data_IF_951451962666
#
_entry.id   IF_951451962666
#
_cell.length_a   1.000
_cell.length_b   1.000
_cell.length_c   1.000
_cell.angle_alpha   90.00
_cell.angle_beta   90.00
_cell.angle_gamma   90.00
#
_symmetry.space_group_name_H-M   'P 1'
#
loop_
_entity.id
_entity.type
_entity.pdbx_description
1 polymer ?
#
# COMPACT_ATOMS: atom_id res chain seq x y z
N UNK A 1 8.44 -14.16 -9.62
CA UNK A 1 7.91 -15.26 -10.76
C UNK A 1 7.77 -16.50 -10.46
N UNK A 2 7.93 -17.05 -9.05
CA UNK A 2 7.93 -18.13 -8.35
C UNK A 2 6.23 -18.68 -8.29
N UNK A 3 5.65 -18.10 -7.72
CA UNK A 3 4.00 -18.57 -6.97
C UNK A 3 3.45 -19.27 -7.69
N UNK A 4 3.19 -19.01 -8.89
CA UNK A 4 2.70 -19.99 -10.02
C UNK A 4 3.79 -20.96 -11.58
N UNK A 5 4.74 -20.37 -11.15
CA UNK A 5 5.44 -21.48 -11.86
C UNK A 5 5.87 -22.76 -11.25
N UNK A 6 5.23 -23.49 -11.90
CA UNK A 6 5.58 -25.41 -11.63
C UNK A 6 4.32 -25.84 -12.46
N UNK A 7 4.97 -27.19 -12.27
CA UNK A 7 4.40 -28.27 -13.21
C UNK A 7 3.15 -28.85 -12.95
N UNK A 8 2.36 -28.09 -11.73
CA UNK A 8 1.28 -28.31 -11.26
C UNK A 8 0.27 -26.54 -11.31
N UNK A 9 -0.73 -26.86 -11.66
CA UNK A 9 -1.71 -25.62 -12.00
C UNK A 9 -2.44 -25.54 -10.41
N UNK A 10 -2.47 -24.22 -10.22
CA UNK A 10 -2.43 -23.59 -9.27
C UNK A 10 -3.37 -22.68 -10.01
N UNK A 11 -4.41 -22.78 -8.61
CA UNK A 11 -6.04 -21.55 -8.79
C UNK A 11 -5.72 -20.88 -7.50
N UNK A 12 -5.30 -19.29 -7.63
CA UNK A 12 -6.02 -18.60 -6.16
C UNK A 12 -7.30 -18.12 -6.01
N UNK A 13 -7.66 -18.47 -4.97
CA UNK A 13 -9.04 -18.89 -4.26
C UNK A 13 -9.41 -17.34 -3.82
N UNK A 14 -10.96 -16.81 -4.21
CA UNK A 14 -11.22 -15.68 -4.02
C UNK A 14 -11.43 -15.17 -2.49
N UNK A 15 -10.62 -14.30 -1.83
CA UNK A 15 -11.26 -14.30 -0.48
C UNK A 15 -12.12 -12.51 0.02
N UNK A 16 -13.48 -13.11 -0.32
CA UNK A 16 -14.22 -12.14 -0.41
C UNK A 16 -15.85 -12.09 0.67
N UNK A 17 -16.67 -11.31 0.40
CA UNK A 17 -17.67 -11.17 1.00
C UNK A 17 -17.95 -11.18 1.96
N UNK A 18 -19.54 -11.50 2.79
CA UNK A 18 -19.65 -10.32 4.09
C UNK A 18 -18.95 -10.66 5.23
N UNK A 19 -18.29 -12.11 5.52
CA UNK A 19 -17.29 -12.21 6.71
C UNK A 19 -15.81 -11.00 6.44
N UNK A 20 -15.48 -10.80 4.95
CA UNK A 20 -14.39 -9.88 4.66
C UNK A 20 -15.11 -8.09 5.19
N UNK A 21 -16.04 -7.99 4.89
CA UNK A 21 -16.40 -6.87 5.06
C UNK A 21 -16.54 -6.67 6.41
N UNK A 22 -16.78 -7.28 7.47
CA UNK A 22 -17.06 -7.17 8.66
C UNK A 22 -15.74 -7.12 9.41
N UNK A 23 -14.87 -7.60 9.00
CA UNK A 23 -13.40 -8.29 9.16
C UNK A 23 -12.68 -6.39 9.02
N UNK A 24 -13.02 -5.85 8.27
CA UNK A 24 -12.30 -4.82 7.55
C UNK A 24 -13.08 -3.53 7.98
N UNK A 25 -14.50 -3.58 8.64
CA UNK A 25 -14.97 -2.51 9.26
C UNK A 25 -14.52 -3.02 10.71
N UNK A 26 -14.37 -4.17 11.23
CA UNK A 26 -13.72 -4.05 13.01
C UNK A 26 -12.44 -3.38 12.98
N UNK A 27 -11.71 -3.26 11.71
CA UNK A 27 -10.08 -3.62 11.63
C UNK A 27 -9.69 -2.97 10.77
N UNK A 28 -8.98 -1.00 10.82
CA UNK A 28 -9.21 -0.23 10.03
C UNK A 28 -7.76 -0.58 9.61
N UNK A 29 -6.69 -1.40 9.41
CA UNK A 29 -5.57 -1.47 8.82
C UNK A 29 -5.24 -2.28 7.95
N UNK A 30 -6.45 -3.20 7.23
CA UNK A 30 -7.27 -3.80 6.72
C UNK A 30 -7.50 -3.34 5.62
N UNK A 31 -7.43 -3.49 4.03
CA UNK A 31 -8.54 -2.51 3.21
C UNK A 31 -8.47 -4.19 2.18
N UNK A 32 -9.69 -3.82 0.95
CA UNK A 32 -9.97 -4.31 -0.23
C UNK A 32 -8.75 -4.28 -0.97
N UNK A 33 -8.62 -5.73 -1.24
CA UNK A 33 -7.24 -6.04 -2.56
C UNK A 33 -7.39 -6.31 -3.61
N UNK A 34 -6.85 -6.67 -4.75
CA UNK A 34 -7.68 -7.59 -5.84
C UNK A 34 -5.78 -8.17 -6.38
N UNK A 35 -5.66 -9.19 -6.79
CA UNK A 35 -4.60 -9.78 -7.07
C UNK A 35 -4.78 -9.83 -8.91
N UNK A 36 -3.99 -8.76 -9.53
CA UNK A 36 -3.95 -9.03 -11.38
C UNK A 36 -3.21 -10.15 -11.61
N UNK A 37 -3.97 -11.05 -12.02
CA UNK A 37 -3.65 -12.30 -12.40
C UNK A 37 -2.53 -12.39 -13.57
N UNK A 38 -2.40 -11.00 -14.11
CA UNK A 38 -1.31 -11.09 -15.51
C UNK A 38 0.22 -11.19 -14.72
N UNK A 39 -0.27 -11.15 -13.26
CA UNK A 39 1.48 -11.25 -12.93
C UNK A 39 1.71 -12.02 -12.42
N UNK A 40 0.52 -13.54 -12.51
CA UNK A 40 0.49 -14.71 -12.27
C UNK A 40 0.49 -15.86 -13.50
N UNK A 41 1.01 -16.14 -14.46
CA UNK A 41 0.88 -16.26 -16.06
C UNK A 41 0.67 -17.67 -15.76
N UNK A 42 1.05 -18.70 -14.82
CA UNK A 42 0.86 -19.69 -14.63
C UNK A 42 -0.81 -20.10 -13.79
N UNK A 43 -1.19 -19.46 -13.49
CA UNK A 43 -2.49 -19.51 -12.38
C UNK A 43 -3.49 -19.43 -13.35
N UNK A 44 -4.45 -20.42 -12.88
CA UNK A 44 -5.97 -21.24 -13.87
C UNK A 44 -6.69 -19.80 -14.17
N UNK A 45 -6.79 -19.07 -13.37
CA UNK A 45 -8.07 -17.85 -12.82
C UNK A 45 -7.95 -17.00 -14.42
N UNK A 46 -9.09 -17.24 -14.53
CA UNK A 46 -9.59 -16.37 -15.85
C UNK A 46 -9.71 -14.62 -15.62
N UNK A 47 -9.94 -14.21 -14.48
CA UNK A 47 -10.45 -12.97 -14.12
C UNK A 47 -8.87 -12.55 -12.64
N UNK A 48 -9.13 -11.46 -12.45
CA UNK A 48 -8.36 -10.88 -11.19
C UNK A 48 -8.92 -11.44 -10.04
N UNK A 49 -8.04 -11.77 -9.00
CA UNK A 49 -8.87 -12.13 -8.41
C UNK A 49 -9.15 -11.60 -7.10
N UNK A 50 -10.01 -11.27 -5.92
CA UNK A 50 -10.50 -10.35 -5.29
C UNK A 50 -9.97 -10.79 -3.91
N UNK A 51 -9.55 -10.03 -3.41
CA UNK A 51 -9.01 -10.35 -2.15
C UNK A 51 -9.01 -9.22 -0.54
N UNK A 52 -8.23 -9.22 0.25
CA UNK A 52 -7.88 -8.24 1.57
C UNK A 52 -6.44 -8.27 1.99
N UNK A 53 -5.62 -7.11 2.35
CA UNK A 53 -4.43 -7.09 2.89
C UNK A 53 -4.37 -5.93 3.54
N UNK A 54 -3.03 -5.53 4.45
CA UNK A 54 -2.26 -5.05 4.84
C UNK A 54 -2.19 -3.76 4.22
N UNK A 55 -2.74 -2.53 4.25
CA UNK A 55 -1.30 -1.24 3.94
C UNK A 55 -0.24 -1.24 4.70
N UNK A 56 0.85 -1.29 3.57
CA UNK A 56 2.13 -1.07 4.10
C UNK A 56 1.94 0.37 4.34
N UNK A 57 2.87 0.69 5.78
CA UNK A 57 3.22 2.19 6.16
C UNK A 57 4.70 2.43 6.60
N UNK A 58 5.50 3.16 6.07
CA UNK A 58 6.66 3.53 6.49
C UNK A 58 6.84 4.05 7.69
N UNK A 59 7.07 3.74 8.67
CA UNK A 59 7.39 4.26 10.32
C UNK A 59 8.85 4.54 10.65
N UNK A 60 8.94 5.13 11.58
CA UNK A 60 9.94 5.63 12.04
C UNK A 60 9.92 6.07 13.73
N UNK A 61 10.85 6.15 14.59
CA UNK A 61 11.30 6.62 15.53
C UNK A 61 10.64 8.20 15.92
N UNK A 62 9.74 8.17 17.33
CA UNK A 62 9.06 9.85 17.61
C UNK A 62 10.33 10.57 18.19
N UNK A 63 12.03 9.71 18.10
CA UNK A 63 13.27 10.33 18.49
C UNK A 63 13.80 10.63 17.58
N UNK A 64 13.74 10.77 16.08
CA UNK A 64 14.35 11.33 15.14
C UNK A 64 13.80 12.51 14.86
N UNK A 65 14.88 13.79 14.38
CA UNK A 65 14.75 14.91 14.47
C UNK A 65 13.82 15.34 12.94
N UNK A 66 12.89 16.66 13.59
CA UNK A 66 11.80 16.72 12.41
C UNK A 66 12.33 17.12 11.29
N UNK A 67 13.47 17.88 11.44
CA UNK A 67 13.92 18.08 9.94
C UNK A 67 14.56 16.73 8.97
N UNK A 68 14.57 15.73 9.46
CA UNK A 68 15.25 14.28 9.23
C UNK A 68 14.27 13.93 8.58
N UNK A 69 12.82 13.96 9.24
CA UNK A 69 11.40 13.49 8.66
C UNK A 69 10.90 14.31 7.34
N UNK A 70 11.18 15.16 7.80
CA UNK A 70 10.81 16.27 6.61
C UNK A 70 11.47 16.34 5.45
N UNK A 71 12.40 16.27 5.88
CA UNK A 71 13.42 16.09 4.24
C UNK A 71 13.05 14.40 3.80
N UNK A 72 12.97 13.70 4.43
CA UNK A 72 12.57 12.71 3.65
C UNK A 72 11.64 12.21 3.20
N UNK A 73 10.47 12.96 3.92
CA UNK A 73 8.95 12.76 3.12
C UNK A 73 9.19 14.15 1.84
N UNK A 74 9.41 14.98 2.17
CA UNK A 74 9.87 15.93 1.05
C UNK A 74 10.06 15.09 -0.47
N UNK A 75 11.49 14.29 -0.11
CA UNK A 75 11.99 13.73 -1.12
C UNK A 75 11.07 12.91 -1.38
N UNK A 76 10.51 12.22 -1.01
CA UNK A 76 9.38 10.91 -1.85
C UNK A 76 8.63 11.41 -2.18
N UNK A 77 7.97 12.35 -1.98
CA UNK A 77 6.43 13.13 -2.40
C UNK A 77 6.60 14.46 -3.25
N UNK A 78 7.83 15.11 -3.71
CA UNK A 78 8.09 15.99 -4.45
C UNK A 78 9.03 14.68 -6.07
N UNK A 79 9.57 13.69 -5.91
CA UNK A 79 10.22 12.97 -7.06
C UNK A 79 9.07 11.80 -6.53
N UNK A 80 7.97 11.86 -6.70
CA UNK A 80 6.80 10.89 -6.38
C UNK A 80 7.07 9.69 -7.89
N UNK A 81 6.58 10.67 -9.11
CA UNK A 81 6.96 9.62 -10.17
C UNK A 81 8.29 8.74 -10.62
N UNK A 82 9.62 9.17 -9.94
CA UNK A 82 10.56 8.73 -9.61
C UNK A 82 10.63 7.74 -8.71
N UNK A 83 10.24 7.98 -7.75
CA UNK A 83 9.45 7.02 -6.41
C UNK A 83 9.01 5.95 -6.67
N UNK A 84 7.59 5.55 -7.71
CA UNK A 84 7.15 4.96 -8.26
C UNK A 84 7.40 4.06 -9.57
N UNK A 85 8.72 4.26 -9.98
CA UNK A 85 9.44 3.81 -10.51
C UNK A 85 10.49 2.71 -9.59
N UNK A 86 10.77 2.45 -8.79
CA UNK A 86 11.74 1.79 -7.91
C UNK A 86 11.03 0.56 -7.74
N UNK A 87 9.80 0.33 -7.59
CA UNK A 87 8.84 -0.95 -7.56
C UNK A 87 7.77 -0.81 -8.27
N UNK A 88 7.26 -2.23 -8.87
CA UNK A 88 6.38 -1.84 -9.77
C UNK A 88 4.70 -1.77 -8.77
N UNK A 89 4.90 -2.42 -7.38
CA UNK A 89 3.64 -2.49 -7.08
C UNK A 89 3.25 -0.81 -6.34
N UNK A 90 4.57 -0.07 -7.03
CA UNK A 90 3.93 1.46 -6.58
C UNK A 90 3.96 2.17 -7.49
N UNK A 91 3.27 1.35 -9.23
CA UNK A 91 2.93 2.06 -10.14
C UNK A 91 1.19 2.41 -9.33
N UNK A 92 0.20 1.96 -8.79
CA UNK A 92 -0.56 1.81 -8.33
C UNK A 92 -0.88 3.25 -7.49
N UNK A 93 -0.12 3.68 -6.75
CA UNK A 93 -0.23 4.86 -5.51
C UNK A 93 -0.27 5.88 -5.88
N UNK A 94 -0.76 6.79 -4.92
CA UNK A 94 -1.57 8.34 -5.34
C UNK A 94 -0.52 8.94 -4.28
N UNK A 95 -0.58 10.34 -4.00
CA UNK A 95 -0.04 11.33 -2.78
C UNK A 95 -1.28 10.98 -1.82
N UNK A 96 -2.49 10.81 -2.08
CA UNK A 96 -3.80 10.58 -1.22
C UNK A 96 -3.90 9.69 -0.21
N UNK A 97 -3.70 8.49 -0.92
CA UNK A 97 -3.62 7.05 -0.24
C UNK A 97 -2.17 6.40 0.07
N UNK A 98 -1.20 7.03 0.15
CA UNK A 98 0.04 7.03 1.19
C UNK A 98 -0.57 7.68 2.78
N UNK A 99 -1.08 8.55 3.02
CA UNK A 99 -1.93 9.15 3.82
C UNK A 99 -2.75 8.15 4.82
N UNK A 100 -3.14 7.25 4.47
CA UNK A 100 -4.36 5.67 4.93
C UNK A 100 -3.62 4.88 5.23
N UNK A 101 -4.32 3.93 6.52
CA UNK A 101 -3.76 2.79 6.81
C UNK A 101 -2.96 3.39 8.13
N UNK A 102 -2.49 4.38 8.84
CA UNK A 102 -2.34 4.68 10.01
C UNK A 102 -2.24 3.98 11.16
N UNK A 103 -1.42 3.63 11.48
CA UNK A 103 -1.44 2.06 12.69
C UNK A 103 -0.22 2.98 13.66
N UNK A 104 -0.27 3.94 13.70
CA UNK A 104 0.46 5.29 14.50
C UNK A 104 -0.04 6.95 14.00
N UNK A 105 0.92 7.69 15.10
CA UNK A 105 0.35 9.22 14.90
C UNK A 105 1.45 9.53 13.87
N UNK A 106 0.86 10.51 12.69
CA UNK A 106 2.06 11.02 11.95
C UNK A 106 3.18 11.81 12.67
N UNK A 107 4.31 11.67 12.32
CA UNK A 107 5.56 12.33 12.94
C UNK A 107 5.72 13.82 12.37
N UNK A 108 5.76 14.94 13.35
CA UNK A 108 5.74 16.19 13.12
C UNK A 108 6.37 16.71 11.65
N UNK A 109 7.51 16.39 12.18
CA UNK A 109 7.94 16.59 10.34
C UNK A 109 7.76 16.38 9.20
N UNK A 110 6.79 15.18 8.83
CA UNK A 110 6.30 14.72 8.11
C UNK A 110 4.33 15.22 7.99
N UNK A 111 4.17 15.55 9.14
CA UNK A 111 2.74 16.24 9.05
C UNK A 111 2.96 17.92 8.56
N UNK A 112 3.93 18.48 8.74
CA UNK A 112 4.68 19.64 8.31
C UNK A 112 4.42 19.66 6.67
N UNK A 113 4.92 19.11 6.65
CA UNK A 113 5.23 19.04 4.48
C UNK A 113 3.92 18.80 4.09
N UNK A 114 3.00 17.56 4.63
CA UNK A 114 1.70 17.36 4.12
C UNK A 114 0.65 18.57 4.18
N UNK A 115 1.03 19.24 5.26
CA UNK A 115 0.34 20.39 5.22
C UNK A 115 0.22 21.85 4.31
N UNK A 116 1.76 21.69 4.38
CA UNK A 116 2.51 22.62 3.05
C UNK A 116 1.85 22.54 1.86
N UNK A 117 1.96 21.54 1.19
CA UNK A 117 1.42 20.72 -0.11
C UNK A 117 -0.01 20.62 0.25
N UNK A 118 -0.68 20.88 1.01
CA UNK A 118 -2.03 20.82 0.95
C UNK A 118 -2.84 19.49 0.87
N UNK A 119 -2.16 18.44 1.37
CA UNK A 119 -2.20 16.83 1.35
C UNK A 119 -2.84 16.83 2.73
N UNK A 120 -2.94 17.65 3.65
CA UNK A 120 -3.38 17.60 5.10
C UNK A 120 -4.08 18.98 5.07
N UNK A 121 -5.01 19.11 6.50
CA UNK A 121 -5.59 19.93 7.40
C UNK A 121 -4.81 20.54 8.46
#
# INVERSE_FOLDING_TARGET
>A
KEATSGARKVLIADVAGPGIDKLLAKYPYYAKAIIPIKLYPGAKNDKDVQTFGVKATLITSAKVPDEVVYAITKEVFDNFEAFKKLHPAYGTLTKQKMLEGLSAPIHPGALKYYKEVGLMK
#
